data_IF_072044295192
#
_entry.id   IF_072044295192
#
_cell.length_a   1.000
_cell.length_b   1.000
_cell.length_c   1.000
_cell.angle_alpha   90.00
_cell.angle_beta   90.00
_cell.angle_gamma   90.00
#
_symmetry.space_group_name_H-M   'P 1'
#
loop_
_entity.id
_entity.type
_entity.pdbx_description
1 polymer ?
#
# COMPACT_ATOMS: atom_id res chain seq x y z
N UNK A 1 4.18 -4.20 -8.06
CA UNK A 1 3.17 -4.95 -8.58
C UNK A 1 2.72 -6.85 -8.06
N UNK A 2 1.73 -6.89 -7.72
CA UNK A 2 1.58 -8.50 -7.57
C UNK A 2 0.93 -9.41 -8.56
N UNK A 3 1.65 -10.33 -9.20
CA UNK A 3 1.60 -11.15 -9.82
C UNK A 3 0.56 -12.44 -9.52
N UNK A 4 -0.36 -13.28 -10.17
CA UNK A 4 -1.02 -14.29 -10.05
C UNK A 4 -1.02 -15.13 -8.77
N UNK A 5 0.77 -15.07 -8.78
CA UNK A 5 1.40 -16.41 -8.36
C UNK A 5 2.32 -15.32 -6.72
N UNK A 6 2.30 -14.37 -6.58
CA UNK A 6 2.41 -13.83 -5.26
C UNK A 6 1.32 -13.66 -3.96
N UNK A 7 1.94 -13.43 -3.04
CA UNK A 7 0.87 -12.72 -1.85
C UNK A 7 0.29 -12.31 -1.62
N UNK A 8 -1.45 -11.94 -1.68
CA UNK A 8 -2.43 -10.35 -1.99
C UNK A 8 -2.60 -10.21 -0.88
N UNK A 9 -2.41 -11.15 0.35
CA UNK A 9 -2.58 -10.28 1.51
C UNK A 9 -2.10 -9.05 1.81
N UNK A 10 -2.18 -7.91 1.86
CA UNK A 10 -2.00 -6.56 2.55
C UNK A 10 -1.84 -6.66 3.95
N UNK A 11 -1.20 -5.56 4.31
CA UNK A 11 -0.78 -5.34 5.92
C UNK A 11 -0.61 -4.03 5.86
N UNK A 12 -0.93 -3.54 6.98
CA UNK A 12 -0.13 -2.47 7.55
C UNK A 12 0.92 -1.66 7.43
N UNK A 13 1.53 -0.78 6.76
CA UNK A 13 2.93 -0.49 7.04
C UNK A 13 3.82 0.13 8.40
N UNK A 14 2.75 1.04 9.06
CA UNK A 14 2.65 1.20 10.19
C UNK A 14 1.66 0.69 11.60
N UNK A 15 1.71 0.79 12.43
CA UNK A 15 1.10 0.77 13.71
C UNK A 15 0.25 2.10 13.62
N UNK A 16 -1.13 2.17 14.49
CA UNK A 16 -1.46 3.42 14.26
C UNK A 16 -3.32 3.33 14.17
N UNK A 17 -4.16 4.47 14.38
CA UNK A 17 -5.54 4.05 14.25
C UNK A 17 -6.04 4.41 12.48
N UNK A 18 -6.85 3.61 12.19
CA UNK A 18 -7.42 3.41 10.90
C UNK A 18 -8.01 5.45 11.01
N UNK A 19 -7.31 5.83 10.56
CA UNK A 19 -8.75 7.56 10.01
C UNK A 19 -9.66 7.43 8.94
N UNK A 20 -9.51 6.50 8.09
CA UNK A 20 -9.94 6.62 7.26
C UNK A 20 -10.20 5.39 6.14
N UNK A 21 -10.98 4.84 5.55
CA UNK A 21 -11.00 4.04 4.61
C UNK A 21 -12.27 4.55 3.51
N UNK A 22 -11.72 4.41 2.13
CA UNK A 22 -12.57 5.40 1.45
C UNK A 22 -12.65 3.95 -0.07
N UNK A 23 -13.85 3.53 -0.80
CA UNK A 23 -13.46 2.32 -1.69
C UNK A 23 -14.35 3.44 -2.71
N UNK A 24 -13.41 3.46 -3.95
CA UNK A 24 -14.08 3.86 -5.45
C UNK A 24 -14.46 2.92 -5.89
N UNK A 25 -15.40 2.46 -6.52
CA UNK A 25 -15.69 1.61 -7.73
C UNK A 25 -14.89 1.93 -9.23
N UNK A 26 -14.69 0.97 -9.90
CA UNK A 26 -14.10 1.46 -10.96
C UNK A 26 -13.98 0.11 -12.21
N UNK A 27 -13.20 0.12 -13.35
CA UNK A 27 -12.99 -0.84 -14.29
C UNK A 27 -11.96 -1.98 -13.33
N UNK A 28 -11.60 -3.11 -14.62
CA UNK A 28 -10.44 -3.93 -14.50
C UNK A 28 -9.22 -3.75 -15.38
N UNK A 29 -8.65 -2.55 -15.45
CA UNK A 29 -7.70 -2.52 -16.15
C UNK A 29 -6.36 -3.46 -15.88
N UNK A 30 -5.21 -3.70 -16.56
CA UNK A 30 -3.97 -4.17 -15.99
C UNK A 30 -3.77 -3.39 -15.19
N UNK A 31 -2.87 -3.87 -14.08
CA UNK A 31 -2.93 -2.84 -12.83
C UNK A 31 -1.41 -2.87 -12.15
N UNK A 32 -0.87 -2.92 -14.08
CA UNK A 32 0.62 -2.29 -14.25
C UNK A 32 0.87 -1.23 -15.36
N UNK A 33 -0.14 -0.87 -15.21
CA UNK A 33 -0.47 0.76 -16.42
C UNK A 33 -0.85 1.48 -15.35
N UNK A 34 -0.26 2.98 -15.66
CA UNK A 34 -0.16 4.39 -14.70
C UNK A 34 -1.89 4.39 -14.74
N UNK A 35 -2.99 4.24 -15.93
CA UNK A 35 -3.97 4.47 -16.44
C UNK A 35 -4.44 3.74 -14.93
N UNK A 36 -4.81 2.63 -14.39
CA UNK A 36 -4.83 1.87 -13.54
C UNK A 36 -5.45 2.40 -12.19
N UNK A 37 -4.30 3.33 -11.44
CA UNK A 37 -4.45 4.28 -10.27
C UNK A 37 -6.08 4.89 -10.58
N UNK A 38 -6.75 5.59 -11.91
CA UNK A 38 -7.53 6.14 -12.42
C UNK A 38 -8.69 5.89 -12.27
N UNK A 39 -8.83 4.70 -13.28
CA UNK A 39 -9.91 3.76 -13.79
C UNK A 39 -10.49 2.78 -13.06
N UNK A 40 -9.41 1.35 -12.14
CA UNK A 40 -9.89 0.90 -11.53
C UNK A 40 -10.46 1.16 -10.05
N UNK A 41 -11.04 0.03 -9.65
CA UNK A 41 -11.81 -0.37 -8.29
C UNK A 41 -10.30 -0.33 -7.47
N UNK A 42 -10.36 0.48 -6.31
CA UNK A 42 -9.24 0.61 -5.35
C UNK A 42 -10.34 1.16 -3.79
N UNK A 43 -9.29 0.92 -2.62
CA UNK A 43 -9.99 1.20 -1.30
C UNK A 43 -8.22 1.63 -1.43
N UNK A 44 -8.69 2.86 -0.57
CA UNK A 44 -8.14 3.85 0.35
C UNK A 44 -8.19 3.59 1.31
N UNK A 45 -6.60 3.51 2.05
CA UNK A 45 -6.77 4.08 3.81
C UNK A 45 -5.70 4.71 4.26
N UNK A 46 -6.39 5.19 5.35
CA UNK A 46 -5.23 6.78 6.16
C UNK A 46 -5.14 5.47 7.54
N UNK A 47 -3.73 5.70 8.31
CA UNK A 47 -3.82 5.27 9.08
C UNK A 47 -3.01 6.42 9.89
N UNK A 48 -3.05 6.74 10.60
CA UNK A 48 -2.67 7.83 12.08
C UNK A 48 -2.20 7.21 13.23
N UNK A 49 -0.73 7.56 13.48
CA UNK A 49 -0.18 7.19 14.30
C UNK A 49 -0.33 8.51 15.96
N UNK A 50 0.09 7.91 17.27
CA UNK A 50 -0.28 9.14 18.06
C UNK A 50 0.56 9.98 18.17
N UNK A 51 1.62 10.28 17.29
CA UNK A 51 2.72 11.35 17.29
C UNK A 51 1.69 12.13 15.90
N UNK A 52 0.77 12.09 15.92
CA UNK A 52 -0.11 12.50 14.68
C UNK A 52 0.65 12.28 12.89
N UNK A 53 2.00 11.99 13.07
CA UNK A 53 2.44 11.00 11.23
C UNK A 53 1.06 10.39 10.77
N UNK A 54 0.87 10.58 9.81
CA UNK A 54 0.26 9.70 8.54
C UNK A 54 0.41 9.13 7.32
N UNK A 55 0.18 7.61 7.26
CA UNK A 55 0.37 7.10 5.96
C UNK A 55 -0.99 6.44 5.53
N UNK A 56 -1.06 6.98 4.27
CA UNK A 56 -1.59 6.50 2.97
C UNK A 56 -1.97 5.60 2.33
N UNK A 57 -1.99 4.69 1.68
CA UNK A 57 -1.90 3.53 0.92
C UNK A 57 -3.30 3.05 0.30
N UNK A 58 -2.89 2.70 -1.01
CA UNK A 58 -4.23 2.02 -1.75
C UNK A 58 -3.88 0.73 -2.50
N UNK A 59 -5.42 0.31 -2.26
CA UNK A 59 -5.20 -0.55 -3.08
C UNK A 59 -5.64 -0.82 -4.02
N UNK A 60 -5.33 -1.61 -5.59
CA UNK A 60 -5.80 -1.16 -6.69
C UNK A 60 -5.75 -2.44 -6.96
N UNK A 61 -7.08 -3.28 -7.55
CA UNK A 61 -7.68 -4.23 -8.36
C UNK A 61 -6.78 -4.35 -9.54
N UNK A 62 -6.92 -5.27 -10.50
CA UNK A 62 -6.49 -5.13 -11.69
C UNK A 62 -7.37 -5.89 -12.59
N UNK A 63 -6.95 -6.47 -13.79
CA UNK A 63 -7.97 -7.24 -14.88
C UNK A 63 -8.27 -8.51 -14.46
N UNK A 64 -7.87 -8.97 -13.28
CA UNK A 64 -8.05 -10.47 -13.27
C UNK A 64 -8.66 -10.37 -11.29
N UNK A 65 -8.21 -9.24 -10.70
CA UNK A 65 -8.93 -9.09 -9.68
C UNK A 65 -10.64 -9.03 -9.47
N UNK A 66 -11.34 -9.62 -8.84
CA UNK A 66 -12.91 -9.59 -8.94
C UNK A 66 -13.47 -8.85 -7.76
N UNK A 67 -12.35 -8.76 -6.81
CA UNK A 67 -13.09 -7.60 -5.91
C UNK A 67 -11.87 -7.21 -4.44
N UNK A 68 -12.07 -5.87 -3.99
CA UNK A 68 -11.05 -5.79 -2.59
C UNK A 68 -11.83 -5.92 -1.38
N UNK A 69 -11.08 -6.60 -0.15
CA UNK A 69 -11.84 -7.13 1.01
C UNK A 69 -11.03 -6.02 1.68
N UNK A 70 -11.59 -5.43 2.59
CA UNK A 70 -10.91 -4.57 3.87
C UNK A 70 -11.12 -5.71 5.16
N UNK A 71 -10.11 -5.99 5.63
CA UNK A 71 -10.82 -6.73 7.34
C UNK A 71 -10.62 -5.54 8.41
N UNK A 72 -10.50 -4.30 8.36
CA UNK A 72 -10.57 -3.40 8.96
C UNK A 72 -11.17 -2.23 8.47
N UNK A 73 -11.93 -1.09 9.29
CA UNK A 73 -12.60 -0.64 9.09
C UNK A 73 -12.23 1.01 9.96
N UNK A 74 -13.10 2.12 9.77
CA UNK A 74 -12.25 3.34 10.27
C UNK A 74 -12.75 2.91 12.09
N UNK A 75 -11.63 4.08 12.48
CA UNK A 75 -11.55 3.90 13.95
C UNK A 75 -11.07 2.76 14.78
N UNK A 76 -10.81 1.72 14.12
CA UNK A 76 -9.86 0.00 14.92
C UNK A 76 -8.65 0.57 14.77
N UNK A 77 -8.04 0.40 15.41
CA UNK A 77 -6.66 0.25 15.76
C UNK A 77 -5.72 -1.08 15.24
N UNK A 78 -4.88 -1.20 14.94
CA UNK A 78 -3.69 -1.83 14.18
C UNK A 78 -2.03 -1.82 14.33
N UNK A 79 -1.69 -2.79 14.54
CA UNK A 79 -0.37 -2.93 14.24
C UNK A 79 0.35 -2.85 13.24
N UNK A 80 1.86 -2.53 13.28
CA UNK A 80 2.73 -2.50 11.81
C UNK A 80 2.94 -4.13 11.50
N UNK A 81 2.70 -4.11 10.35
CA UNK A 81 2.68 -5.87 9.68
C UNK A 81 1.36 -5.79 9.72
N UNK A 82 -0.02 -5.99 10.41
CA UNK A 82 -0.94 -5.86 10.96
C UNK A 82 -1.75 -6.34 9.65
N UNK A 83 -2.79 -7.22 9.39
CA UNK A 83 -3.45 -8.20 7.91
C UNK A 83 -4.53 -6.74 8.16
N UNK A 84 -4.75 -5.97 6.75
CA UNK A 84 -5.79 -4.84 6.95
C UNK A 84 -6.89 -5.27 5.42
N UNK A 85 -6.11 -6.31 4.60
CA UNK A 85 -7.13 -6.28 3.48
C UNK A 85 -6.86 -7.62 2.74
N UNK A 86 -7.76 -7.49 1.57
CA UNK A 86 -6.96 -8.82 0.09
C UNK A 86 -7.50 -8.07 -0.82
N UNK A 87 -6.37 -8.26 -2.25
CA UNK A 87 -6.72 -7.82 -3.59
C UNK A 87 -6.43 -9.05 -4.00
N UNK A 88 -7.18 -10.14 -4.72
CA UNK A 88 -7.14 -10.93 -5.16
C UNK A 88 -6.24 -10.94 -6.79
N UNK A 89 -5.62 -11.81 -7.11
CA UNK A 89 -4.76 -11.49 -7.95
C UNK A 89 -4.70 -10.56 -9.08
N UNK A 90 -3.29 -9.99 -9.91
CA UNK A 90 -2.98 -9.19 -10.32
C UNK A 90 -3.60 -7.62 -9.74
N UNK A 91 -2.54 -7.49 -8.83
CA UNK A 91 -3.56 -6.45 -7.98
C UNK A 91 -1.39 -5.31 -7.64
N UNK A 92 -2.33 -3.96 -7.34
CA UNK A 92 -0.78 -3.24 -6.83
C UNK A 92 -1.49 -2.74 -5.45
N UNK A 93 -0.42 -2.05 -4.59
CA UNK A 93 -0.40 -1.45 -3.69
C UNK A 93 0.64 -0.13 -3.54
N UNK A 94 -0.11 1.30 -3.76
CA UNK A 94 0.77 2.50 -3.94
C UNK A 94 0.55 2.98 -2.32
N UNK A 95 2.16 2.94 -1.22
CA UNK A 95 2.21 3.65 -0.28
C UNK A 95 2.61 5.17 -0.77
N UNK A 96 1.88 6.07 0.36
CA UNK A 96 2.08 7.54 0.58
C UNK A 96 3.30 7.75 1.17
N UNK A 97 3.90 8.44 1.10
CA UNK A 97 5.27 8.48 2.31
C UNK A 97 5.46 10.24 2.40
N UNK A 98 4.75 10.84 3.70
CA UNK A 98 5.02 11.94 3.73
C UNK A 98 6.17 12.57 3.69
N UNK A 99 6.52 14.19 3.31
CA UNK A 99 8.03 14.83 3.63
C UNK A 99 9.10 14.00 4.28
N UNK A 100 9.51 14.12 4.44
CA UNK A 100 11.13 13.53 5.40
C UNK A 100 10.86 12.32 5.79
N UNK A 101 11.07 11.64 4.85
CA UNK A 101 10.75 10.20 5.00
C UNK A 101 12.06 9.44 4.27
N UNK A 102 12.67 9.07 4.28
CA UNK A 102 13.66 8.01 3.69
C UNK A 102 13.37 6.79 2.96
N UNK A 103 12.86 6.53 1.84
CA UNK A 103 13.03 5.23 1.37
C UNK A 103 14.00 4.05 1.53
N UNK A 104 13.61 3.01 1.87
CA UNK A 104 14.32 2.12 2.24
C UNK A 104 14.46 0.88 1.35
N UNK A 105 13.97 1.08 0.32
CA UNK A 105 14.16 0.24 -1.03
C UNK A 105 14.32 0.71 -2.48
N UNK A 106 14.85 0.01 -2.71
CA UNK A 106 14.87 0.85 -4.55
C UNK A 106 14.25 -0.12 -5.50
N UNK A 107 13.97 1.07 -6.59
CA UNK A 107 12.93 0.25 -7.80
C UNK A 107 13.55 -0.84 -8.12
N UNK A 108 12.65 -1.60 -8.56
CA UNK A 108 12.54 -3.27 -8.79
C UNK A 108 12.67 -4.06 -8.05
N UNK A 109 13.30 -3.79 -6.92
CA UNK A 109 13.32 -4.37 -5.45
C UNK A 109 12.25 -5.70 -5.30
N UNK A 110 12.54 -6.42 -5.17
CA UNK A 110 11.22 -7.75 -4.68
C UNK A 110 10.82 -7.60 -3.43
N UNK A 111 9.55 -6.99 -2.45
CA UNK A 111 9.31 -6.73 -1.18
C UNK A 111 8.64 -7.59 -0.56
N UNK A 112 8.61 -8.32 0.62
CA UNK A 112 8.21 -9.27 1.07
C UNK A 112 7.22 -8.53 2.56
N UNK A 113 6.00 -9.15 2.26
CA UNK A 113 4.70 -8.49 2.90
C UNK A 113 4.80 -8.58 4.46
N UNK A 114 4.86 -7.58 5.21
CA UNK A 114 5.29 -7.58 6.91
C UNK A 114 6.61 -7.38 7.13
N UNK A 115 7.31 -8.00 6.11
CA UNK A 115 9.23 -8.31 6.55
C UNK A 115 10.08 -6.71 5.92
N UNK A 116 10.08 -6.57 4.83
CA UNK A 116 10.39 -5.20 4.11
C UNK A 116 9.87 -3.86 4.41
N UNK A 117 10.67 -3.14 5.20
CA UNK A 117 11.33 -2.00 5.32
C UNK A 117 10.79 -1.42 4.28
N UNK A 118 9.83 -0.36 4.23
CA UNK A 118 9.58 0.49 2.91
C UNK A 118 10.27 2.02 2.85
N UNK A 119 10.25 2.42 4.04
CA UNK A 119 10.33 3.72 4.38
C UNK A 119 11.07 4.09 5.65
N UNK A 120 11.75 4.78 6.17
CA UNK A 120 11.83 5.23 7.39
C UNK A 120 11.43 6.76 7.84
N UNK A 121 10.82 7.55 8.92
CA UNK A 121 9.88 8.20 8.93
C UNK A 121 11.16 9.12 9.93
N UNK A 122 11.40 10.58 9.63
CA UNK A 122 12.22 11.59 10.06
C UNK A 122 13.90 11.57 10.05
N UNK A 123 14.02 10.54 8.73
CA UNK A 123 15.40 10.78 7.90
C UNK A 123 15.18 11.08 6.91
N UNK A 124 15.86 12.84 6.52
CA UNK A 124 15.80 13.25 4.80
C UNK A 124 17.20 12.51 4.39
N UNK A 125 17.08 10.87 3.98
CA UNK A 125 18.14 10.75 3.21
C UNK A 125 18.06 9.66 1.71
N UNK A 126 18.54 10.56 1.22
CA UNK A 126 18.06 10.30 -0.35
C UNK A 126 19.36 9.40 -0.68
N UNK A 127 18.30 7.70 -0.89
CA UNK A 127 18.88 6.62 -1.41
C UNK A 127 19.42 7.10 -3.03
N UNK A 128 20.60 7.10 -3.23
CA UNK A 128 21.28 7.70 -4.38
C UNK A 128 21.45 6.28 -5.12
N UNK A 129 20.80 5.29 -5.98
CA UNK A 129 20.96 4.03 -7.12
C UNK A 129 21.74 4.57 -7.89
N UNK A 130 23.04 3.89 -7.78
CA UNK A 130 24.14 3.78 -8.49
C UNK A 130 23.30 2.36 -9.54
N UNK A 131 22.75 3.19 -10.80
CA UNK A 131 22.81 2.02 -11.56
C UNK A 131 23.96 1.61 -12.60
N UNK A 132 24.34 0.50 -12.35
CA UNK A 132 25.23 -0.25 -13.12
C UNK A 132 24.57 -0.99 -14.40
#
# INVERSE_FOLDING_TARGET
>A
FMSVFDVHINRSPIAGRIAKVAYVPGKFLNADLDKASEDNERQHFLVTREDGVSIGFTQIAGLVARRIMAFVKEGDTVAAGERIGLIRFGSRVDVYLPEATSPQVVLGQRTIAGETVLATLGQARLLIGNSQ
#
